data_IF_605285818202
#
_entry.id   IF_605285818202
#
_cell.length_a   1.000
_cell.length_b   1.000
_cell.length_c   1.000
_cell.angle_alpha   90.00
_cell.angle_beta   90.00
_cell.angle_gamma   90.00
#
_symmetry.space_group_name_H-M   'P 1'
#
loop_
_entity.id
_entity.type
_entity.pdbx_description
1 polymer ?
#
# COMPACT_ATOMS: atom_id res chain seq x y z
N UNK A 1 -11.63 -3.52 -16.17
CA UNK A 1 -10.79 -3.62 -15.36
C UNK A 1 -9.80 -2.57 -14.65
N UNK A 2 -9.42 -2.55 -13.28
CA UNK A 2 -8.75 -1.21 -12.60
C UNK A 2 -7.67 -0.83 -12.98
N UNK A 3 -6.89 -1.67 -13.94
CA UNK A 3 -5.99 -1.39 -14.54
C UNK A 3 -4.54 -1.62 -13.63
N UNK A 4 -4.91 -2.11 -12.34
CA UNK A 4 -3.69 -2.83 -11.19
C UNK A 4 -3.22 -4.08 -11.42
N UNK A 5 -1.62 -4.25 -11.16
CA UNK A 5 -1.37 -5.31 -11.72
C UNK A 5 -1.64 -6.36 -10.04
N UNK A 6 -2.44 -7.63 -10.36
CA UNK A 6 -2.41 -8.47 -9.10
C UNK A 6 -2.00 -9.69 -9.57
N UNK A 7 -1.98 -11.07 -8.61
CA UNK A 7 -2.19 -11.67 -8.81
C UNK A 7 -3.13 -12.48 -9.72
N UNK A 8 -2.69 -13.59 -10.96
CA UNK A 8 -4.00 -13.47 -11.77
C UNK A 8 -5.09 -14.80 -11.01
N UNK A 9 -5.88 -14.96 -10.80
CA UNK A 9 -6.59 -16.31 -10.29
C UNK A 9 -6.37 -17.46 -11.38
N UNK A 10 -5.89 -18.91 -11.16
CA UNK A 10 -5.75 -19.94 -11.95
C UNK A 10 -6.77 -20.59 -11.54
N UNK A 11 -7.56 -20.85 -9.89
CA UNK A 11 -7.93 -21.87 -9.85
C UNK A 11 -9.29 -21.40 -8.57
N UNK A 12 -10.54 -21.46 -8.89
CA UNK A 12 -11.63 -21.68 -7.65
C UNK A 12 -12.17 -22.59 -7.52
N UNK A 13 -12.66 -23.30 -5.80
CA UNK A 13 -12.86 -24.01 -5.42
C UNK A 13 -13.99 -23.62 -4.20
N UNK A 14 -14.98 -24.26 -4.22
CA UNK A 14 -15.83 -24.11 -2.82
C UNK A 14 -16.48 -25.36 -2.40
N UNK A 15 -16.79 -25.66 -1.22
CA UNK A 15 -17.61 -26.39 -0.53
C UNK A 15 -18.38 -26.24 0.51
N UNK A 16 -20.30 -26.84 0.41
CA UNK A 16 -20.46 -26.91 2.10
C UNK A 16 -22.03 -26.00 1.55
N UNK A 17 -22.97 -26.62 1.87
CA UNK A 17 -24.48 -26.02 1.72
C UNK A 17 -24.84 -25.32 2.56
N UNK A 18 -24.37 -24.66 3.84
CA UNK A 18 -24.60 -23.53 4.80
C UNK A 18 -23.92 -22.49 4.33
N UNK A 19 -24.36 -21.17 3.69
CA UNK A 19 -23.99 -20.00 3.17
C UNK A 19 -22.69 -19.72 4.76
N UNK A 20 -22.97 -19.64 5.63
CA UNK A 20 -22.01 -18.97 6.43
C UNK A 20 -21.05 -20.04 7.03
N UNK A 21 -21.21 -21.02 6.59
CA UNK A 21 -20.17 -22.06 7.07
C UNK A 21 -19.64 -22.71 5.69
N UNK A 22 -19.24 -22.54 4.26
CA UNK A 22 -18.47 -22.00 3.67
C UNK A 22 -17.09 -22.51 3.59
N UNK A 23 -16.49 -23.48 2.91
CA UNK A 23 -14.47 -23.39 2.40
C UNK A 23 -14.86 -23.11 1.24
N UNK A 24 -13.59 -22.60 1.01
CA UNK A 24 -13.25 -21.92 -0.63
C UNK A 24 -11.84 -21.99 -0.36
N UNK A 25 -11.24 -21.98 -1.29
CA UNK A 25 -9.87 -22.50 -1.78
C UNK A 25 -9.64 -21.41 -3.15
N UNK A 26 -8.66 -20.55 -3.09
CA UNK A 26 -8.43 -19.57 -4.30
C UNK A 26 -6.44 -20.12 -4.64
N UNK A 27 -6.34 -20.48 -5.80
CA UNK A 27 -5.13 -20.75 -6.20
C UNK A 27 -5.02 -19.42 -6.96
N UNK A 28 -3.88 -18.92 -7.06
CA UNK A 28 -3.68 -17.26 -7.89
C UNK A 28 -1.65 -17.82 -8.70
N UNK A 29 -1.36 -17.30 -9.68
CA UNK A 29 -0.09 -17.15 -10.18
C UNK A 29 0.59 -16.17 -8.74
N UNK A 30 1.67 -16.92 -8.89
CA UNK A 30 3.06 -16.26 -8.49
C UNK A 30 3.86 -14.91 -9.21
N UNK A 31 3.75 -14.05 -8.39
CA UNK A 31 4.48 -12.70 -8.53
C UNK A 31 6.17 -12.84 -8.14
N UNK A 32 6.93 -13.49 -8.95
CA UNK A 32 8.34 -13.43 -9.04
C UNK A 32 9.35 -13.92 -10.13
N UNK A 33 10.53 -13.09 -10.28
CA UNK A 33 10.65 -12.91 -8.82
C UNK A 33 10.47 -11.49 -8.63
N UNK A 34 10.08 -10.81 -7.16
CA UNK A 34 10.09 -9.44 -7.03
C UNK A 34 10.40 -9.11 -5.52
N UNK A 35 10.59 -7.98 -5.12
CA UNK A 35 10.98 -7.26 -3.67
C UNK A 35 9.83 -6.59 -3.43
N UNK A 36 9.42 -6.81 -1.98
CA UNK A 36 8.36 -6.22 -1.25
C UNK A 36 8.83 -4.24 -1.26
N UNK A 37 7.98 -3.67 -1.06
CA UNK A 37 8.53 -1.99 -0.64
C UNK A 37 8.41 -2.13 0.72
N UNK A 38 8.20 -2.99 1.47
CA UNK A 38 8.92 -3.49 2.82
C UNK A 38 10.14 -3.49 3.13
N UNK A 39 10.63 -4.52 1.93
CA UNK A 39 12.11 -5.01 2.18
C UNK A 39 12.90 -3.97 1.93
N UNK A 40 12.51 -2.87 1.22
CA UNK A 40 13.12 -1.73 0.86
C UNK A 40 13.02 -0.76 1.69
N UNK A 41 12.13 -0.26 2.67
CA UNK A 41 12.10 0.34 3.33
C UNK A 41 12.80 -0.54 5.29
N UNK A 42 13.27 -1.67 5.25
CA UNK A 42 13.73 -2.30 5.94
C UNK A 42 15.12 -2.51 6.18
N UNK A 43 15.47 -2.08 4.90
CA UNK A 43 16.76 -2.28 4.42
C UNK A 43 17.43 -3.69 3.73
N UNK A 44 16.36 -4.41 3.44
CA UNK A 44 16.91 -5.81 3.08
C UNK A 44 16.95 -5.82 1.19
N UNK A 45 16.40 -4.79 1.08
CA UNK A 45 16.79 -4.12 -0.90
C UNK A 45 17.40 -3.05 -0.53
N UNK A 46 17.97 -2.70 -1.47
CA UNK A 46 18.70 -0.98 -2.24
C UNK A 46 17.90 -0.15 -2.35
N UNK A 47 18.08 0.48 -1.67
CA UNK A 47 17.08 2.04 -1.50
C UNK A 47 17.06 2.67 -2.78
N UNK A 48 15.79 3.49 -3.70
CA UNK A 48 15.97 3.32 -5.01
C UNK A 48 16.60 4.85 -5.04
N UNK A 49 17.21 4.93 -6.29
CA UNK A 49 17.70 6.31 -6.62
C UNK A 49 16.23 7.46 -6.85
N UNK A 50 16.89 9.45 -6.21
CA UNK A 50 15.81 9.64 -6.37
C UNK A 50 14.49 9.66 -7.60
N UNK A 51 14.28 9.11 -8.35
CA UNK A 51 13.92 9.27 -9.82
C UNK A 51 12.94 8.36 -9.26
N UNK A 52 13.25 7.22 -9.38
CA UNK A 52 12.64 5.50 -8.57
C UNK A 52 12.33 6.09 -7.44
N UNK A 53 12.07 6.47 -6.84
CA UNK A 53 11.84 7.03 -5.28
C UNK A 53 10.52 7.70 -5.73
N UNK A 54 10.58 8.21 -6.43
CA UNK A 54 8.92 9.22 -6.93
C UNK A 54 8.66 8.32 -7.19
N UNK A 55 9.12 7.95 -8.68
CA UNK A 55 7.67 7.03 -9.24
C UNK A 55 7.10 5.99 -8.22
N UNK A 56 7.91 5.39 -7.48
CA UNK A 56 7.36 4.19 -6.59
C UNK A 56 6.11 5.71 -5.82
N UNK A 57 6.51 6.38 -5.29
CA UNK A 57 5.84 7.21 -4.68
C UNK A 57 4.22 7.75 -5.30
N UNK A 58 4.58 7.91 -6.54
CA UNK A 58 3.79 8.42 -7.39
C UNK A 58 2.88 7.19 -8.04
N UNK A 59 2.93 5.79 -7.93
CA UNK A 59 2.44 4.81 -8.28
C UNK A 59 1.41 4.04 -6.71
N UNK A 60 2.32 4.22 -6.15
CA UNK A 60 1.36 3.32 -4.31
C UNK A 60 0.30 4.70 -4.70
N UNK A 61 0.79 5.68 -4.39
CA UNK A 61 -0.59 6.60 -4.43
C UNK A 61 -1.58 6.48 -5.67
N UNK A 62 -0.90 6.02 -6.67
CA UNK A 62 -2.37 6.20 -8.06
C UNK A 62 -2.89 4.76 -7.54
N UNK A 63 -2.41 3.81 -7.44
CA UNK A 63 -3.19 2.37 -6.83
C UNK A 63 -4.07 2.41 -6.12
N UNK A 64 -3.64 3.17 -4.80
CA UNK A 64 -4.81 3.66 -3.48
C UNK A 64 -5.37 4.87 -4.20
N UNK A 65 -5.49 5.56 -4.78
CA UNK A 65 -6.51 6.51 -5.21
C UNK A 65 -6.85 5.74 -6.19
N UNK A 66 -7.06 4.51 -7.14
CA UNK A 66 -7.98 3.66 -8.25
C UNK A 66 -8.69 3.07 -7.09
N UNK A 67 -8.20 1.97 -6.64
CA UNK A 67 -8.87 1.57 -5.20
C UNK A 67 -9.88 1.90 -4.96
N UNK A 68 -9.99 3.15 -4.20
CA UNK A 68 -10.54 3.64 -3.15
C UNK A 68 -11.59 4.51 -4.23
N UNK A 69 -11.06 5.20 -5.10
CA UNK A 69 -12.20 5.96 -6.41
C UNK A 69 -13.21 4.22 -6.84
N UNK A 70 -12.33 3.87 -6.97
CA UNK A 70 -13.50 2.53 -7.83
C UNK A 70 -14.13 1.62 -6.70
N UNK A 71 -14.45 2.46 -5.06
CA UNK A 71 -15.17 2.15 -4.02
C UNK A 71 -14.54 0.60 -3.44
N UNK A 72 -13.74 0.69 -3.36
CA UNK A 72 -12.44 -1.04 -2.83
C UNK A 72 -11.60 -0.17 -1.57
N UNK A 73 -11.88 -1.04 -0.56
CA UNK A 73 -10.81 -0.87 0.19
C UNK A 73 -9.93 -1.98 0.69
N UNK A 74 -8.69 -2.32 1.02
CA UNK A 74 -8.07 -3.34 0.86
C UNK A 74 -8.22 -3.77 2.56
N UNK A 75 -8.30 -2.94 3.97
CA UNK A 75 -8.26 -3.27 4.75
C UNK A 75 -6.86 -3.63 5.63
N UNK A 76 -5.93 -4.16 4.71
CA UNK A 76 -4.86 -4.37 5.15
C UNK A 76 -3.32 -3.23 4.32
N UNK A 77 -3.89 -2.38 3.55
CA UNK A 77 -2.93 -1.63 2.79
C UNK A 77 -1.44 -0.97 3.51
N UNK A 78 -0.07 -2.41 3.57
CA UNK A 78 0.80 -1.82 3.92
C UNK A 78 1.71 -2.29 2.84
N UNK A 79 2.66 -1.42 2.89
CA UNK A 79 4.03 -1.92 1.74
C UNK A 79 4.19 -3.42 1.04
N UNK A 80 4.33 -3.91 2.36
CA UNK A 80 4.36 -5.31 2.15
C UNK A 80 3.48 -5.78 1.12
N UNK A 81 2.38 -5.43 0.73
CA UNK A 81 1.84 -5.95 -0.33
C UNK A 81 1.94 -5.47 -1.76
N UNK A 82 2.77 -4.61 -1.33
CA UNK A 82 3.29 -3.69 -2.95
C UNK A 82 4.51 -4.97 -3.53
N UNK A 83 4.57 -5.43 -4.56
CA UNK A 83 5.52 -6.09 -4.71
C UNK A 83 5.73 -5.52 -6.16
N UNK A 84 7.10 -5.17 -6.30
CA UNK A 84 8.27 -4.32 -7.35
C UNK A 84 8.76 -5.68 -7.99
N UNK A 85 8.35 -6.53 -9.54
CA UNK A 85 8.56 -7.45 -10.06
C UNK A 85 10.08 -6.99 -10.36
N UNK A 86 11.43 -7.50 -10.77
CA UNK A 86 12.92 -7.45 -10.91
C UNK A 86 12.80 -8.11 -11.77
N UNK A 87 14.53 -7.67 -12.16
CA UNK A 87 15.17 -8.69 -13.17
C UNK A 87 15.73 -9.46 -12.41
N UNK A 88 16.59 -10.39 -13.44
CA UNK A 88 18.47 -10.79 -12.46
C UNK A 88 18.99 -9.79 -12.29
N UNK A 89 19.15 -8.78 -12.50
CA UNK A 89 20.20 -7.41 -11.75
C UNK A 89 19.73 -7.13 -10.30
N UNK A 90 18.15 -7.16 -10.10
CA UNK A 90 17.49 -6.81 -8.73
C UNK A 90 16.82 -5.26 -9.57
N UNK A 91 16.68 -5.07 -10.92
CA UNK A 91 16.16 -3.69 -11.44
C UNK A 91 14.45 -3.86 -11.61
N UNK A 92 14.09 -2.68 -11.33
CA UNK A 92 12.90 -3.20 -11.81
C UNK A 92 12.44 -3.29 -13.06
N UNK A 93 11.21 -3.96 -13.04
CA UNK A 93 11.11 -5.14 -14.63
C UNK A 93 9.86 -4.59 -15.18
N UNK A 94 9.14 -3.98 -13.94
CA UNK A 94 7.40 -3.71 -14.29
C UNK A 94 6.70 -2.83 -13.22
N UNK A 95 5.67 -2.97 -13.63
CA UNK A 95 4.71 -2.26 -12.64
C UNK A 95 4.38 -3.32 -11.35
N UNK A 96 3.79 -1.91 -9.99
CA UNK A 96 4.00 -2.33 -8.74
C UNK A 96 2.71 -3.45 -9.07
N UNK A 97 3.21 -4.47 -8.62
CA UNK A 97 1.77 -5.77 -8.56
C UNK A 97 1.40 -5.12 -6.83
N UNK A 98 -0.26 -5.34 -6.80
CA UNK A 98 -0.69 -5.29 -4.97
C UNK A 98 -1.15 -6.84 -5.24
N UNK A 99 -1.18 -7.21 -3.68
CA UNK A 99 -1.68 -8.88 -3.41
C UNK A 99 -2.22 -8.38 -2.25
N UNK A 100 -2.77 -10.05 -1.75
CA UNK A 100 -3.16 -9.86 -0.87
C UNK A 100 -4.63 -9.34 -0.51
N UNK A 101 -5.77 -9.50 -1.53
CA UNK A 101 -7.07 -9.01 -1.38
C UNK A 101 -8.23 -9.85 -0.76
N UNK A 102 -7.82 -10.39 -0.01
CA UNK A 102 -8.59 -11.40 0.70
C UNK A 102 -9.84 -10.80 1.56
N UNK A 103 -9.27 -9.90 2.27
CA UNK A 103 -9.86 -9.10 2.83
C UNK A 103 -10.59 -7.82 2.25
N UNK A 104 -10.30 -7.33 0.95
CA UNK A 104 -10.95 -6.18 0.40
C UNK A 104 -12.02 -6.22 0.23
N UNK A 105 -13.32 -5.03 0.51
CA UNK A 105 -13.96 -4.87 0.42
C UNK A 105 -14.85 -3.96 -0.67
N UNK A 106 -15.66 -4.23 -1.56
CA UNK A 106 -16.04 -3.17 -2.23
C UNK A 106 -17.55 -2.64 -2.09
N UNK A 107 -17.71 -1.59 -2.59
CA UNK A 107 -19.12 -0.83 -2.02
C UNK A 107 -19.12 0.10 -3.24
N UNK A 108 -20.42 1.19 -3.04
CA UNK A 108 -20.34 2.14 -4.20
C UNK A 108 -19.49 3.64 -3.97
N UNK A 109 -19.22 3.18 -2.67
CA UNK A 109 -18.18 4.21 -2.16
C UNK A 109 -17.11 3.84 -1.31
N UNK A 110 -16.28 4.03 -1.05
CA UNK A 110 -15.60 3.77 0.66
C UNK A 110 -15.66 4.63 1.50
N UNK A 111 -16.74 3.98 2.72
CA UNK A 111 -16.96 5.32 3.89
C UNK A 111 -15.24 5.85 4.43
N UNK A 112 -15.33 6.83 4.81
CA UNK A 112 -14.07 7.86 5.58
C UNK A 112 -13.46 6.96 6.69
N UNK A 113 -13.96 6.19 7.19
CA UNK A 113 -13.34 6.10 8.27
C UNK A 113 -12.12 4.44 7.51
N UNK A 114 -12.67 3.77 6.51
CA UNK A 114 -11.47 3.10 5.90
C UNK A 114 -10.64 3.51 4.78
N UNK A 115 -11.19 4.69 4.49
CA UNK A 115 -10.08 5.88 3.94
C UNK A 115 -8.95 5.72 4.50
N UNK A 116 -9.59 6.43 5.62
CA UNK A 116 -8.12 7.01 6.96
C UNK A 116 -7.45 4.92 7.35
N UNK A 117 -8.58 4.46 7.79
CA UNK A 117 -7.73 3.17 8.24
C UNK A 117 -6.26 2.63 7.06
N UNK A 118 -7.07 2.44 5.67
CA UNK A 118 -6.06 2.24 4.60
C UNK A 118 -4.78 2.77 4.50
N UNK A 119 -4.79 4.35 4.37
CA UNK A 119 -4.22 5.05 4.46
C UNK A 119 -2.94 5.85 5.69
N UNK A 120 -3.72 4.79 6.83
CA UNK A 120 -2.64 5.04 8.04
C UNK A 120 -1.96 3.45 8.03
N UNK A 121 -2.23 2.60 6.90
CA UNK A 121 -1.39 1.33 7.52
C UNK A 121 -0.65 1.97 6.75
N UNK A 122 -0.65 2.06 5.45
CA UNK A 122 0.46 2.78 4.43
C UNK A 122 1.45 3.66 4.90
N UNK A 123 0.69 4.69 5.79
CA UNK A 123 1.89 5.82 6.23
C UNK A 123 2.76 4.93 7.29
N UNK A 124 2.24 4.25 8.32
CA UNK A 124 2.60 3.20 9.32
C UNK A 124 3.76 2.13 8.88
N UNK A 125 3.51 1.77 7.54
CA UNK A 125 4.55 0.76 6.75
C UNK A 125 5.64 1.62 6.57
N UNK A 126 5.19 2.69 5.80
CA UNK A 126 5.96 3.54 5.08
C UNK A 126 7.28 4.17 6.54
N UNK A 127 7.33 3.82 7.50
CA UNK A 127 7.81 4.92 8.46
C UNK A 127 9.07 4.47 8.55
N UNK A 128 9.94 3.25 8.14
CA UNK A 128 11.54 3.09 8.10
C UNK A 128 12.40 4.34 7.06
N UNK A 129 11.25 4.29 6.05
CA UNK A 129 11.80 5.11 4.44
C UNK A 129 12.04 6.53 5.07
N UNK A 130 11.57 7.15 6.54
CA UNK A 130 12.09 8.41 6.39
C UNK A 130 11.43 9.29 5.78
N UNK A 131 10.60 9.52 5.21
CA UNK A 131 9.73 9.87 4.05
C UNK A 131 9.71 11.42 4.54
N UNK A 132 10.43 12.75 3.38
CA UNK A 132 11.15 14.11 3.80
C UNK A 132 9.18 14.50 3.23
N UNK A 133 9.08 16.02 4.06
CA UNK A 133 8.08 16.67 3.55
C UNK A 133 7.72 16.38 2.28
N UNK A 134 8.64 16.95 1.34
CA UNK A 134 8.21 16.87 -0.07
C UNK A 134 7.82 15.33 -0.82
N UNK A 135 8.09 14.32 -0.15
CA UNK A 135 7.41 12.96 -0.72
C UNK A 135 6.33 12.65 -0.20
N UNK A 136 5.96 12.92 1.07
CA UNK A 136 4.66 13.07 1.52
C UNK A 136 3.17 13.89 0.86
N UNK A 137 4.29 15.35 0.41
CA UNK A 137 3.04 15.96 -0.58
C UNK A 137 3.21 15.50 -1.80
N UNK A 138 4.59 14.65 -2.50
CA UNK A 138 3.89 14.01 -3.47
C UNK A 138 3.01 12.78 -3.40
N UNK A 139 3.17 12.04 -2.45
CA UNK A 139 1.97 11.17 -2.55
C UNK A 139 0.61 11.52 -2.24
N UNK A 140 0.52 12.73 -1.51
CA UNK A 140 -0.95 13.61 -1.21
C UNK A 140 -1.22 13.96 -2.74
N UNK A 141 -0.58 14.55 -3.54
CA UNK A 141 -0.79 15.17 -4.84
C UNK A 141 -1.24 14.21 -5.67
N UNK A 142 -0.57 12.80 -5.27
CA UNK A 142 -0.61 11.92 -6.60
C UNK A 142 -2.59 11.43 -6.12
N UNK A 143 -2.59 11.31 -5.17
CA UNK A 143 -3.58 9.95 -4.67
C UNK A 143 -5.72 11.30 -4.61
N UNK A 144 -4.81 12.52 -4.09
CA UNK A 144 -5.92 13.66 -4.29
C UNK A 144 -6.17 13.83 -5.96
N UNK A 145 -5.09 13.35 -7.04
CA UNK A 145 -5.39 13.83 -8.18
C UNK A 145 -5.14 15.08 -8.58
N UNK A 146 -4.42 16.10 -7.55
CA UNK A 146 -4.61 17.64 -7.80
C UNK A 146 -3.57 17.97 -6.80
N UNK A 147 -2.70 19.10 -6.88
CA UNK A 147 -1.74 20.04 -6.05
C UNK A 147 -2.92 20.16 -4.66
N UNK A 148 -1.80 19.62 -3.50
CA UNK A 148 -2.33 19.74 -2.25
C UNK A 148 -2.79 21.36 -1.99
N UNK A 149 -2.32 22.20 -2.22
CA UNK A 149 -2.44 23.23 -2.26
C UNK A 149 -4.26 24.03 -2.46
N UNK A 150 -5.15 22.94 -3.82
CA UNK A 150 -6.54 22.81 -3.89
C UNK A 150 -6.76 21.74 -3.40
N UNK A 151 -6.51 20.57 -2.39
CA UNK A 151 -7.24 19.88 -1.54
C UNK A 151 -8.36 20.43 -0.71
N UNK A 152 -9.75 20.08 -0.69
CA UNK A 152 -10.80 20.84 0.01
C UNK A 152 -10.38 20.30 1.90
N UNK A 153 -10.88 21.34 2.56
CA UNK A 153 -10.28 21.19 4.06
C UNK A 153 -10.89 19.77 4.87
N UNK A 154 -12.05 19.46 4.22
CA UNK A 154 -13.19 18.18 4.59
C UNK A 154 -11.72 17.28 4.37
N UNK A 155 -10.99 16.74 3.02
CA UNK A 155 -9.74 15.78 2.59
C UNK A 155 -8.88 16.03 3.64
N UNK A 156 -8.40 17.59 3.69
CA UNK A 156 -7.38 17.79 4.10
C UNK A 156 -7.11 17.09 6.05
N UNK A 157 -8.92 17.56 6.77
CA UNK A 157 -8.96 16.62 8.15
C UNK A 157 -9.13 14.78 7.52
N UNK A 158 -9.36 14.66 6.53
CA UNK A 158 -8.97 12.57 6.43
C UNK A 158 -7.89 12.18 6.46
N UNK A 159 -6.88 13.01 5.74
CA UNK A 159 -4.98 13.16 5.93
C UNK A 159 -4.96 13.42 7.87
N UNK A 160 -5.07 14.48 8.33
CA UNK A 160 -4.40 14.49 9.40
C UNK A 160 -5.17 12.95 10.63
N UNK A 161 -6.35 12.90 10.11
CA UNK A 161 -7.07 11.58 10.79
C UNK A 161 -5.62 10.22 10.97
N UNK A 162 -5.66 10.41 9.41
CA UNK A 162 -4.76 9.15 8.68
C UNK A 162 -3.27 9.06 9.48
N UNK A 163 -2.92 10.12 9.53
CA UNK A 163 -1.78 10.82 9.91
C UNK A 163 -1.59 10.38 11.48
N UNK A 164 -2.71 10.74 12.52
CA UNK A 164 -2.58 10.72 13.93
C UNK A 164 -2.83 9.12 14.04
N UNK A 165 -3.27 8.50 13.26
CA UNK A 165 -4.13 6.84 13.62
C UNK A 165 -2.80 6.18 13.65
N UNK A 166 -1.88 6.94 12.19
CA UNK A 166 -0.77 6.12 12.04
C UNK A 166 0.15 6.32 13.27
N UNK A 167 0.49 7.83 13.62
CA UNK A 167 1.12 7.51 15.15
C UNK A 167 0.68 6.60 16.15
N UNK A 168 -0.65 6.49 16.23
CA UNK A 168 -0.93 5.63 17.36
C UNK A 168 -0.27 4.44 16.88
N UNK A 169 -0.59 3.96 15.73
CA UNK A 169 0.31 2.19 15.39
C UNK A 169 1.35 2.45 15.47
N UNK A 170 2.78 3.25 15.21
CA UNK A 170 3.92 3.47 15.50
C UNK A 170 3.75 3.43 17.21
N UNK A 171 3.41 3.72 18.28
CA UNK A 171 3.71 4.25 19.62
C UNK A 171 2.94 2.63 20.02
N UNK A 172 2.48 2.05 19.65
CA UNK A 172 1.43 1.03 20.26
C UNK A 172 2.31 -0.28 19.88
N UNK A 173 3.31 -0.67 18.86
CA UNK A 173 3.84 -1.37 18.11
C UNK A 173 5.43 -1.65 17.87
N UNK A 174 5.32 -0.68 18.73
CA UNK A 174 7.04 0.08 18.24
C UNK A 174 7.57 0.75 16.79
N UNK A 175 7.97 1.34 16.93
CA UNK A 175 8.72 1.76 15.23
C UNK A 175 8.58 0.36 14.83
N UNK A 176 8.03 0.24 13.37
CA UNK A 176 9.26 -0.79 12.82
C UNK A 176 11.18 -1.11 13.06
N UNK A 177 11.32 -1.51 13.53
CA UNK A 177 13.22 -1.57 14.41
C UNK A 177 13.96 -0.57 13.03
N UNK A 178 13.90 0.86 13.35
CA UNK A 178 15.17 1.47 13.42
C UNK A 178 16.27 0.40 13.68
N UNK A 179 17.41 -0.15 12.73
CA UNK A 179 18.65 -0.66 13.32
C UNK A 179 19.26 0.12 13.93
N UNK A 180 19.74 0.00 14.78
CA UNK A 180 20.22 0.05 15.82
C UNK A 180 21.67 1.30 15.49
N UNK A 181 21.23 2.52 15.35
CA UNK A 181 22.75 3.45 15.32
C UNK A 181 22.87 3.62 16.67
N UNK A 182 23.64 2.66 17.44
CA UNK A 182 24.12 2.76 18.35
C UNK A 182 25.80 2.45 18.10
N UNK A 183 26.86 3.01 18.78
CA UNK A 183 28.33 2.68 19.21
C UNK A 183 28.99 2.52 17.83
N UNK A 184 29.92 3.31 17.91
CA UNK A 184 31.40 3.52 17.33
C UNK A 184 32.14 4.95 16.52
#
# INVERSE_FOLDING_TARGET
ELGIAAPRPVAFAEAGANPARRRSVLVMTEIAPAISLEDIALGHAPLPGPAERRALIAEVAGIARTLHGAGINHRDLYLCHFLMPVDADGRRSGPLALIDLHRAQMRARVPARWLVKDLSALIFSAAPLALSRTDRLRFLAAYEGKPWRHVPAERRRLWAEAEAKAARLTRRLGGPATGDTAAG
#
